data_IF_288920069472
#
_entry.id   IF_288920069472
#
_cell.length_a   1.000
_cell.length_b   1.000
_cell.length_c   1.000
_cell.angle_alpha   90.00
_cell.angle_beta   90.00
_cell.angle_gamma   90.00
#
_symmetry.space_group_name_H-M   'P 1'
#
loop_
_entity.id
_entity.type
_entity.pdbx_description
1 polymer ?
#
# COMPACT_ATOMS: atom_id res chain seq x y z
N UNK A 1 3.83 -15.25 11.85
CA UNK A 1 3.75 -16.57 11.09
C UNK A 1 3.67 -16.49 9.91
N UNK A 2 2.07 -15.96 9.31
CA UNK A 2 1.94 -15.79 8.01
C UNK A 2 2.98 -14.35 7.21
N UNK A 3 3.52 -13.61 8.06
CA UNK A 3 4.43 -12.47 7.63
C UNK A 3 5.58 -13.49 7.12
N UNK A 4 6.00 -14.07 8.25
CA UNK A 4 7.42 -15.01 7.89
C UNK A 4 7.28 -15.81 6.51
N UNK A 5 6.01 -16.60 6.55
CA UNK A 5 5.78 -17.39 5.58
C UNK A 5 6.05 -16.59 4.20
N UNK A 6 5.40 -15.56 3.94
CA UNK A 6 5.61 -14.51 3.03
C UNK A 6 6.60 -13.98 2.59
N UNK A 7 7.45 -13.60 3.89
CA UNK A 7 9.37 -13.26 3.36
C UNK A 7 9.47 -14.46 3.06
N UNK A 8 9.71 -15.92 3.24
CA UNK A 8 10.70 -16.34 3.17
C UNK A 8 9.93 -17.02 1.21
N UNK A 9 8.89 -16.97 1.12
CA UNK A 9 8.38 -17.07 -0.71
C UNK A 9 7.46 -18.02 -0.80
N UNK A 10 7.03 -18.77 0.66
CA UNK A 10 5.91 -19.67 0.85
C UNK A 10 4.46 -19.29 0.92
N UNK A 11 4.43 -18.30 -0.22
CA UNK A 11 3.12 -17.71 0.24
C UNK A 11 1.64 -18.24 -0.17
N UNK A 12 1.49 -19.84 -0.52
CA UNK A 12 -0.05 -20.45 0.22
C UNK A 12 0.15 -20.45 1.51
N UNK A 13 1.46 -20.93 2.16
CA UNK A 13 1.83 -21.10 3.41
C UNK A 13 0.93 -19.90 4.66
N UNK A 14 1.59 -18.57 4.12
CA UNK A 14 1.16 -17.64 4.56
C UNK A 14 -0.13 -17.20 4.36
N UNK A 15 -1.19 -17.57 3.05
CA UNK A 15 -2.13 -17.51 3.63
C UNK A 15 -3.11 -18.43 4.08
N UNK A 16 -2.75 -19.69 3.66
CA UNK A 16 -3.31 -20.64 4.84
C UNK A 16 -3.39 -20.25 6.33
N UNK A 17 -1.87 -19.96 7.13
CA UNK A 17 -1.44 -18.94 8.19
C UNK A 17 -2.89 -17.74 8.49
N UNK A 18 -2.63 -16.77 7.24
CA UNK A 18 -3.39 -15.76 7.81
C UNK A 18 -4.71 -16.33 8.19
N UNK A 19 -5.51 -17.28 7.07
CA UNK A 19 -6.83 -17.52 6.72
C UNK A 19 -7.16 -18.24 8.33
N UNK A 20 -6.24 -18.96 8.89
CA UNK A 20 -6.03 -19.48 10.48
C UNK A 20 -6.58 -18.61 11.40
N UNK A 21 -5.51 -17.22 11.38
CA UNK A 21 -5.74 -16.62 12.29
C UNK A 21 -7.40 -15.49 12.10
N UNK A 22 -7.77 -15.50 11.03
CA UNK A 22 -8.72 -14.50 10.75
C UNK A 22 -10.24 -15.60 11.00
N UNK A 23 -10.02 -17.19 10.79
CA UNK A 23 -11.42 -17.87 11.46
C UNK A 23 -11.66 -17.78 13.02
N UNK A 24 -10.25 -17.58 13.58
CA UNK A 24 -9.95 -17.90 15.04
C UNK A 24 -10.54 -16.88 15.85
N UNK A 25 -10.23 -15.46 14.81
CA UNK A 25 -10.89 -13.41 15.48
C UNK A 25 -12.33 -13.90 15.33
N UNK A 26 -12.96 -14.27 13.83
CA UNK A 26 -13.83 -14.38 13.46
C UNK A 26 -15.03 -15.02 14.62
N UNK A 27 -14.52 -16.38 14.88
CA UNK A 27 -15.29 -17.30 15.64
C UNK A 27 -15.34 -16.18 17.29
N UNK A 28 -14.16 -15.50 17.70
CA UNK A 28 -14.10 -14.81 18.93
C UNK A 28 -15.56 -13.91 18.66
N UNK A 29 -15.23 -13.31 17.68
CA UNK A 29 -15.89 -11.97 17.73
C UNK A 29 -17.87 -12.31 17.66
N UNK A 30 -17.51 -13.49 17.25
CA UNK A 30 -19.22 -13.71 17.24
C UNK A 30 -19.77 -14.29 18.31
N UNK A 31 -18.91 -14.78 18.88
CA UNK A 31 -19.40 -15.12 20.39
C UNK A 31 -19.89 -14.01 21.10
N UNK A 32 -19.06 -12.48 21.07
CA UNK A 32 -19.61 -11.73 21.08
C UNK A 32 -21.02 -10.80 20.84
N UNK A 33 -20.93 -11.03 19.48
CA UNK A 33 -21.83 -10.06 18.72
C UNK A 33 -23.25 -10.79 18.30
N UNK A 34 -23.29 -12.37 18.81
CA UNK A 34 -24.49 -13.30 18.89
C UNK A 34 -25.73 -12.61 19.29
N UNK A 35 -26.81 -12.37 19.25
CA UNK A 35 -27.95 -12.38 19.31
C UNK A 35 -28.17 -13.18 20.59
N UNK A 36 -28.01 -14.44 20.19
CA UNK A 36 -28.68 -15.72 20.90
C UNK A 36 -27.17 -16.49 21.42
N UNK A 37 -26.44 -16.26 22.50
CA UNK A 37 -25.22 -16.61 22.97
C UNK A 37 -25.61 -18.05 23.69
N UNK A 38 -24.86 -19.01 22.97
CA UNK A 38 -25.09 -20.25 23.57
C UNK A 38 -24.41 -20.40 25.07
N UNK A 39 -23.30 -19.89 25.22
CA UNK A 39 -22.72 -19.79 26.39
C UNK A 39 -22.38 -18.18 27.16
N UNK A 40 -23.11 -17.98 28.76
CA UNK A 40 -22.60 -16.73 29.06
C UNK A 40 -21.31 -16.45 28.81
N UNK A 41 -20.88 -15.45 27.98
CA UNK A 41 -19.70 -14.38 27.97
C UNK A 41 -19.33 -14.12 29.22
N UNK A 42 -17.79 -14.89 29.45
CA UNK A 42 -17.15 -14.62 30.71
C UNK A 42 -16.78 -12.63 31.07
N UNK A 43 -17.11 -12.49 32.57
CA UNK A 43 -16.74 -10.61 32.38
C UNK A 43 -15.46 -10.24 32.13
N UNK A 44 -14.20 -11.21 31.96
CA UNK A 44 -13.33 -10.37 31.73
C UNK A 44 -13.17 -10.33 30.23
N UNK A 45 -14.18 -10.76 29.44
CA UNK A 45 -14.12 -10.50 27.80
C UNK A 45 -14.73 -8.86 27.71
N UNK A 46 -15.42 -8.61 28.72
CA UNK A 46 -16.13 -7.37 28.55
C UNK A 46 -15.14 -6.21 29.34
N UNK A 47 -14.27 -6.69 29.37
CA UNK A 47 -12.77 -5.52 29.91
C UNK A 47 -12.58 -4.45 28.61
N UNK A 48 -11.86 -3.23 28.96
CA UNK A 48 -12.13 -2.72 27.74
C UNK A 48 -10.62 -2.22 27.18
N UNK A 49 -10.01 -3.14 28.02
CA UNK A 49 -8.63 -3.28 27.28
C UNK A 49 -8.33 -4.80 26.54
N UNK A 50 -9.22 -5.71 26.87
CA UNK A 50 -9.71 -6.91 25.97
C UNK A 50 -10.86 -6.30 24.57
N UNK A 51 -11.35 -5.71 24.21
CA UNK A 51 -12.27 -5.02 23.50
C UNK A 51 -10.90 -4.33 22.57
N UNK A 52 -9.98 -3.38 23.43
CA UNK A 52 -9.17 -2.78 22.29
C UNK A 52 -8.15 -3.81 21.79
N UNK A 53 -7.54 -4.88 22.14
CA UNK A 53 -7.38 -5.93 22.18
C UNK A 53 -7.64 -6.67 20.78
N UNK A 54 -8.93 -7.26 21.20
CA UNK A 54 -9.65 -7.41 19.97
C UNK A 54 -10.04 -6.20 18.78
N UNK A 55 -10.25 -5.72 18.43
CA UNK A 55 -10.46 -4.60 17.58
C UNK A 55 -8.73 -4.48 16.82
N UNK A 56 -8.06 -4.02 17.50
CA UNK A 56 -6.53 -3.97 17.33
C UNK A 56 -6.17 -5.35 15.86
N UNK A 57 -6.70 -6.39 16.76
CA UNK A 57 -6.23 -8.04 16.06
C UNK A 57 -7.00 -8.18 14.59
N UNK A 58 -8.37 -7.57 15.20
CA UNK A 58 -9.28 -8.22 13.74
C UNK A 58 -8.81 -7.63 12.53
N UNK A 59 -8.08 -5.61 12.82
CA UNK A 59 -7.67 -5.09 12.11
C UNK A 59 -6.56 -5.26 11.42
N UNK A 60 -5.37 -5.98 12.41
CA UNK A 60 -4.10 -6.21 11.85
C UNK A 60 -4.66 -7.76 10.78
N UNK A 61 -5.06 -8.61 11.26
CA UNK A 61 -5.78 -9.40 10.19
C UNK A 61 -6.34 -8.97 8.84
N UNK A 62 -6.96 -8.20 8.58
CA UNK A 62 -7.63 -7.33 7.67
C UNK A 62 -6.43 -6.87 6.70
N UNK A 63 -5.59 -5.85 7.68
CA UNK A 63 -4.02 -5.73 6.93
C UNK A 63 -3.51 -6.64 6.49
N UNK A 64 -3.15 -7.75 7.11
CA UNK A 64 -2.40 -8.82 6.64
C UNK A 64 -3.11 -9.49 5.33
N UNK A 65 -4.10 -9.77 5.70
CA UNK A 65 -4.56 -10.34 4.15
C UNK A 65 -4.96 -9.91 3.43
N UNK A 66 -4.91 -8.36 3.00
CA UNK A 66 -4.70 -7.34 2.35
C UNK A 66 -3.21 -7.30 1.07
N UNK A 67 -2.32 -7.53 2.34
CA UNK A 67 -0.72 -7.82 1.83
C UNK A 67 -0.49 -8.97 1.22
N UNK A 68 -1.28 -10.01 2.03
CA UNK A 68 -0.72 -11.31 1.37
C UNK A 68 -1.83 -11.82 -0.06
N UNK A 69 -3.04 -11.18 0.04
CA UNK A 69 -3.89 -11.45 -0.87
C UNK A 69 -3.82 -10.59 -2.09
N UNK A 70 -2.99 -9.27 -1.87
CA UNK A 70 -2.77 -8.69 -2.79
C UNK A 70 -1.13 -9.10 -3.80
N UNK A 71 -1.90 -9.66 -5.23
CA UNK A 71 -0.68 -10.11 -6.05
C UNK A 71 -0.70 -11.70 -5.92
N UNK A 72 -1.60 -12.58 -5.66
CA UNK A 72 -1.95 -14.00 -5.92
C UNK A 72 -3.67 -14.01 -6.54
N UNK A 73 -3.85 -15.17 -6.85
CA UNK A 73 -4.98 -15.14 -7.65
C UNK A 73 -5.86 -15.86 -6.39
N UNK A 74 -5.53 -15.61 -4.72
CA UNK A 74 -6.22 -16.01 -3.74
C UNK A 74 -7.80 -14.80 -3.64
N UNK A 75 -8.34 -15.28 -3.22
CA UNK A 75 -9.52 -14.36 -3.10
C UNK A 75 -9.26 -13.71 -1.37
N UNK A 76 -9.71 -12.89 -1.44
CA UNK A 76 -9.45 -11.51 0.03
C UNK A 76 -10.76 -12.77 1.03
N UNK A 77 -10.08 -13.22 2.34
CA UNK A 77 -11.34 -13.40 3.47
C UNK A 77 -11.79 -12.71 4.15
N UNK A 78 -11.04 -11.30 4.11
CA UNK A 78 -11.94 -10.43 4.75
C UNK A 78 -12.12 -9.24 4.27
N UNK A 79 -12.60 -8.88 2.68
CA UNK A 79 -13.01 -7.94 2.15
C UNK A 79 -14.08 -6.84 3.13
N UNK A 80 -13.32 -4.94 2.81
CA UNK A 80 -14.34 -4.37 4.16
C UNK A 80 -15.62 -4.75 3.96
N UNK A 81 -16.14 -4.96 2.61
CA UNK A 81 -18.00 -5.57 2.96
C UNK A 81 -18.30 -6.56 3.99
N UNK A 82 -17.16 -7.60 4.32
CA UNK A 82 -17.47 -8.33 5.07
C UNK A 82 -16.91 -7.99 6.54
N UNK A 83 -16.07 -7.20 7.08
CA UNK A 83 -16.08 -6.61 8.01
C UNK A 83 -17.05 -5.57 8.64
N UNK A 84 -18.24 -5.01 7.99
CA UNK A 84 -19.33 -3.92 7.88
C UNK A 84 -20.07 -5.47 8.43
N UNK A 85 -19.97 -6.40 7.81
CA UNK A 85 -21.40 -7.41 8.34
C UNK A 85 -21.34 -8.36 9.26
N UNK A 86 -19.99 -8.41 9.52
CA UNK A 86 -19.27 -8.78 11.19
C UNK A 86 -19.41 -7.70 12.18
N UNK A 87 -19.79 -6.73 11.67
CA UNK A 87 -20.71 -5.21 13.02
C UNK A 87 -19.46 -5.20 13.87
N UNK A 88 -17.61 -4.97 12.84
CA UNK A 88 -16.21 -4.87 13.75
C UNK A 88 -16.31 -3.42 13.99
N UNK A 89 -16.20 -2.89 14.97
CA UNK A 89 -16.05 -1.58 15.53
C UNK A 89 -14.59 -1.07 14.27
N UNK A 90 -14.65 0.90 14.01
CA UNK A 90 -13.87 0.89 13.47
C UNK A 90 -12.45 1.44 13.94
N UNK A 91 -11.22 0.99 14.06
CA UNK A 91 -10.00 0.84 14.10
C UNK A 91 -9.55 2.12 15.51
N UNK A 92 -9.19 1.64 16.41
CA UNK A 92 -8.91 2.46 17.44
C UNK A 92 -7.93 3.36 17.25
N UNK A 93 -8.20 5.06 17.95
CA UNK A 93 -6.80 5.73 18.28
C UNK A 93 -6.08 4.77 18.74
N UNK A 94 -4.56 5.45 18.41
CA UNK A 94 -3.52 4.85 19.82
C UNK A 94 -3.94 5.02 20.93
N UNK A 95 -4.59 6.20 21.82
CA UNK A 95 -4.85 6.39 22.86
C UNK A 95 -5.84 5.38 23.56
N UNK A 96 -7.17 5.27 22.55
CA UNK A 96 -7.99 4.41 23.02
C UNK A 96 -7.86 2.77 22.88
N UNK A 97 -6.66 2.19 21.74
CA UNK A 97 -6.13 1.00 22.13
C UNK A 97 -5.50 1.09 23.62
N UNK A 98 -4.47 1.56 24.31
CA UNK A 98 -3.82 1.70 25.17
C UNK A 98 -4.88 1.52 26.61
N UNK A 99 -5.76 3.11 26.53
CA UNK A 99 -6.68 3.08 28.04
C UNK A 99 -7.82 2.38 27.64
N UNK A 100 -8.08 1.52 26.57
CA UNK A 100 -9.76 1.13 25.99
C UNK A 100 -10.79 2.09 25.89
N UNK A 101 -11.71 1.85 24.78
CA UNK A 101 -12.36 2.83 24.49
C UNK A 101 -13.37 3.09 25.62
N UNK A 102 -14.33 4.38 25.54
CA UNK A 102 -15.23 4.62 26.14
C UNK A 102 -16.38 4.21 25.63
N UNK A 103 -16.59 2.69 26.63
CA UNK A 103 -17.51 2.40 26.50
C UNK A 103 -18.93 2.37 26.91
N UNK A 104 -19.01 3.54 27.74
CA UNK A 104 -20.48 4.51 28.59
C UNK A 104 -20.70 5.26 26.46
N UNK A 105 -20.10 5.60 25.78
CA UNK A 105 -20.97 6.03 24.39
C UNK A 105 -21.39 5.12 23.38
N UNK A 106 -21.14 3.76 23.71
CA UNK A 106 -21.81 2.87 22.71
C UNK A 106 -22.97 2.65 23.33
N UNK A 107 -23.56 2.86 24.35
CA UNK A 107 -24.89 2.73 25.47
C UNK A 107 -25.83 3.67 24.30
N UNK A 108 -25.29 4.68 23.93
CA UNK A 108 -26.14 5.54 23.20
C UNK A 108 -26.78 5.36 22.00
N UNK A 109 -26.03 4.53 20.96
CA UNK A 109 -26.06 3.71 19.82
C UNK A 109 -26.25 5.06 18.88
N UNK A 110 -25.16 5.76 18.95
CA UNK A 110 -25.09 6.97 18.04
C UNK A 110 -23.72 6.94 16.92
N UNK A 111 -22.42 6.35 17.32
CA UNK A 111 -21.69 6.45 16.44
C UNK A 111 -20.96 5.16 16.07
N UNK A 112 -21.76 4.40 15.26
CA UNK A 112 -21.26 3.00 14.85
C UNK A 112 -21.75 3.16 13.29
N UNK A 113 -21.68 3.77 12.72
CA UNK A 113 -22.26 3.85 10.89
C UNK A 113 -20.77 3.97 10.45
N UNK A 114 -20.39 2.91 9.86
CA UNK A 114 -19.08 3.30 9.30
C UNK A 114 -19.46 4.75 8.38
N UNK A 115 -18.23 5.40 8.44
CA UNK A 115 -18.71 6.82 7.91
C UNK A 115 -18.70 6.86 6.05
N UNK A 116 -19.95 6.62 5.77
CA UNK A 116 -20.72 7.13 4.57
C UNK A 116 -20.40 8.66 4.76
N UNK A 117 -19.65 9.42 4.28
CA UNK A 117 -19.61 10.61 4.36
C UNK A 117 -20.36 11.37 3.78
N UNK A 118 -21.26 11.85 4.92
CA UNK A 118 -22.16 12.82 4.61
C UNK A 118 -22.50 14.07 6.11
N UNK A 119 -22.01 14.69 5.57
CA UNK A 119 -22.24 16.19 6.63
C UNK A 119 -21.44 16.33 7.69
N UNK A 120 -20.33 16.98 8.02
CA UNK A 120 -20.24 17.17 8.86
C UNK A 120 -18.59 17.04 8.95
N UNK A 121 -17.73 18.28 8.99
CA UNK A 121 -16.26 18.46 8.63
C UNK A 121 -15.45 17.35 10.08
N UNK A 122 -15.28 16.35 9.32
CA UNK A 122 -14.71 15.49 10.55
C UNK A 122 -13.12 15.69 10.74
N UNK A 123 -12.43 16.43 11.51
CA UNK A 123 -11.58 16.27 12.64
C UNK A 123 -10.41 15.82 11.09
N UNK A 124 -9.13 16.50 10.43
CA UNK A 124 -8.45 15.53 9.72
C UNK A 124 -7.62 14.32 10.43
N UNK A 125 -7.55 13.49 10.33
CA UNK A 125 -7.08 12.13 10.74
C UNK A 125 -5.46 12.56 11.39
N UNK A 126 -4.74 12.38 12.84
CA UNK A 126 -3.78 12.89 13.12
C UNK A 126 -2.61 11.37 13.30
N UNK A 127 -1.52 11.49 13.61
CA UNK A 127 -0.85 10.62 13.80
C UNK A 127 -1.01 9.27 14.99
N UNK A 128 -2.15 9.52 15.56
CA UNK A 128 -2.86 9.11 17.11
C UNK A 128 -3.88 7.85 16.35
N UNK A 129 -3.82 8.24 14.88
CA UNK A 129 -5.09 7.55 14.32
C UNK A 129 -4.03 6.84 13.26
N UNK A 130 -2.93 7.00 13.07
CA UNK A 130 -1.96 6.17 12.17
C UNK A 130 -2.42 4.92 11.76
N UNK A 131 -3.06 3.76 12.48
CA UNK A 131 -3.54 2.66 12.36
C UNK A 131 -4.96 2.33 11.48
N UNK A 132 -5.24 3.42 12.04
CA UNK A 132 -6.85 4.00 11.47
C UNK A 132 -6.59 3.91 9.94
N UNK A 133 -5.50 4.95 9.55
CA UNK A 133 -5.22 5.17 8.33
C UNK A 133 -4.56 4.28 7.83
N UNK A 134 -3.55 3.60 8.20
CA UNK A 134 -3.05 2.33 7.44
C UNK A 134 -3.91 1.12 6.83
N UNK A 135 -5.47 1.19 7.63
CA UNK A 135 -6.25 -0.20 7.23
C UNK A 135 -7.02 0.55 6.34
N UNK A 136 -7.60 1.59 6.29
CA UNK A 136 -8.07 1.85 4.73
C UNK A 136 -6.94 2.60 3.45
N UNK A 137 -5.87 2.72 4.01
CA UNK A 137 -5.04 2.73 2.79
C UNK A 137 -4.98 1.17 2.24
N UNK A 138 -4.62 -0.02 2.89
CA UNK A 138 -4.54 -1.08 2.23
C UNK A 138 -5.86 -1.70 1.89
N UNK A 139 -6.75 -0.99 2.33
CA UNK A 139 -8.22 -1.28 1.55
C UNK A 139 -7.92 -0.86 0.02
N UNK A 140 -7.40 0.58 0.17
CA UNK A 140 -7.23 0.77 -1.66
C UNK A 140 -5.83 0.05 -2.18
N UNK A 141 -4.60 -0.08 -1.78
CA UNK A 141 -3.73 -0.86 -1.92
C UNK A 141 -4.27 -2.06 -2.52
N UNK A 142 -5.02 -3.07 -2.03
CA UNK A 142 -5.14 -3.90 -2.28
C UNK A 142 -6.42 -4.15 -3.82
N UNK A 143 -7.31 -3.11 -3.39
CA UNK A 143 -7.67 -2.68 -4.83
C UNK A 143 -6.76 -2.56 -6.22
N UNK A 144 -6.20 -1.59 -6.14
CA UNK A 144 -4.86 -1.21 -6.91
C UNK A 144 -4.10 -2.43 -7.41
N UNK A 145 -3.86 -3.34 -6.74
CA UNK A 145 -3.31 -4.33 -7.01
C UNK A 145 -3.76 -5.55 -7.63
N UNK A 146 -5.20 -5.56 -7.06
CA UNK A 146 -6.32 -6.61 -7.46
C UNK A 146 -6.41 -6.37 -9.12
N UNK A 147 -6.56 -4.68 -9.66
CA UNK A 147 -6.27 -4.61 -11.02
C UNK A 147 -5.63 -4.78 -11.35
N UNK A 148 -3.92 -4.55 -11.50
CA UNK A 148 -2.83 -5.03 -11.62
C UNK A 148 -2.59 -6.22 -12.10
N UNK A 149 -2.91 -7.08 -11.08
CA UNK A 149 -2.58 -8.46 -11.18
C UNK A 149 -3.44 -9.25 -12.17
N UNK A 150 -4.83 -8.72 -12.48
CA UNK A 150 -6.23 -9.18 -13.04
C UNK A 150 -6.00 -8.77 -14.49
N UNK A 151 -4.42 -8.74 -14.94
CA UNK A 151 -4.06 -8.15 -16.01
C UNK A 151 -4.16 -6.82 -16.52
N UNK A 152 -4.27 -5.73 -15.55
CA UNK A 152 -4.06 -4.69 -15.74
C UNK A 152 -5.12 -3.57 -17.14
N UNK A 153 -4.22 -3.25 -17.57
CA UNK A 153 -4.49 -2.84 -19.03
C UNK A 153 -5.08 -3.52 -20.15
N UNK A 154 -4.36 -4.73 -19.90
CA UNK A 154 -4.16 -5.89 -20.71
C UNK A 154 -5.56 -6.47 -21.04
N UNK A 155 -5.94 -6.37 -19.65
CA UNK A 155 -7.52 -6.75 -19.69
C UNK A 155 -8.48 -6.59 -20.61
N UNK A 156 -9.49 -7.33 -21.26
CA UNK A 156 -10.37 -7.62 -22.13
C UNK A 156 -11.03 -6.24 -21.72
N UNK A 157 -11.03 -5.18 -22.81
CA UNK A 157 -12.11 -4.14 -23.31
C UNK A 157 -10.93 -2.80 -21.95
N UNK A 158 -10.15 -2.81 -21.63
CA UNK A 158 -9.41 -1.67 -20.77
C UNK A 158 -8.92 -0.77 -21.42
N UNK A 159 -8.10 -1.06 -22.42
CA UNK A 159 -8.14 -0.38 -23.59
C UNK A 159 -8.83 0.90 -23.88
N UNK A 160 -10.22 0.29 -24.44
CA UNK A 160 -11.06 1.04 -24.82
C UNK A 160 -11.06 2.60 -23.73
N UNK A 161 -11.72 3.60 -24.76
CA UNK A 161 -11.82 5.10 -24.50
C UNK A 161 -12.29 5.26 -23.27
N UNK A 162 -13.43 5.08 -22.91
CA UNK A 162 -13.76 4.88 -21.63
C UNK A 162 -12.93 4.26 -20.03
N UNK A 163 -12.44 3.57 -20.56
CA UNK A 163 -11.62 3.06 -19.63
C UNK A 163 -10.18 3.63 -19.65
N UNK A 164 -9.56 4.15 -20.70
CA UNK A 164 -8.28 4.87 -20.43
C UNK A 164 -7.84 5.81 -19.67
N UNK A 165 -7.05 5.68 -18.92
CA UNK A 165 -6.96 6.61 -17.35
C UNK A 165 -7.12 7.75 -16.93
N UNK A 166 -7.28 8.83 -18.14
CA UNK A 166 -7.83 10.02 -17.95
C UNK A 166 -8.74 10.17 -18.47
N UNK A 167 -9.52 9.03 -18.56
CA UNK A 167 -11.25 8.98 -18.66
C UNK A 167 -12.02 9.37 -17.13
N UNK A 168 -12.53 10.02 -16.81
CA UNK A 168 -13.53 9.58 -15.57
C UNK A 168 -13.59 8.65 -14.52
N UNK A 169 -14.50 8.06 -15.30
CA UNK A 169 -15.24 6.81 -15.45
C UNK A 169 -13.87 5.60 -14.98
N UNK A 170 -13.13 5.74 -15.73
CA UNK A 170 -12.13 4.40 -15.58
C UNK A 170 -12.42 3.67 -14.18
N UNK A 171 -11.66 2.39 -14.57
CA UNK A 171 -11.24 2.44 -12.64
C UNK A 171 -9.71 2.79 -12.73
N UNK A 172 -9.06 2.72 -13.25
CA UNK A 172 -7.68 4.08 -12.57
C UNK A 172 -7.77 5.23 -12.36
N UNK A 173 -8.97 5.79 -12.72
CA UNK A 173 -9.69 7.58 -12.13
C UNK A 173 -10.20 6.95 -10.89
N UNK A 174 -10.93 6.20 -11.12
CA UNK A 174 -11.66 6.05 -9.24
C UNK A 174 -10.62 5.79 -8.44
N UNK A 175 -9.67 4.96 -8.72
CA UNK A 175 -8.84 4.23 -7.84
C UNK A 175 -7.91 5.70 -7.21
N UNK A 176 -7.54 6.05 -8.50
CA UNK A 176 -6.73 7.42 -8.26
C UNK A 176 -7.34 8.69 -7.68
N UNK A 177 -8.95 9.11 -7.06
CA UNK A 177 -9.33 9.88 -6.82
C UNK A 177 -9.54 9.03 -5.25
N UNK A 178 -9.81 7.98 -5.09
CA UNK A 178 -10.23 7.31 -3.88
C UNK A 178 -8.80 7.46 -2.93
N UNK A 179 -7.63 7.34 -3.94
CA UNK A 179 -6.16 7.37 -3.08
C UNK A 179 -5.79 8.75 -2.51
N UNK A 180 -6.41 9.64 -3.29
CA UNK A 180 -6.35 10.98 -3.21
C UNK A 180 -7.12 11.75 -2.25
N UNK A 181 -8.54 11.60 -2.23
CA UNK A 181 -9.19 11.45 -0.88
C UNK A 181 -8.89 11.51 -0.11
N UNK A 182 -8.03 10.11 0.26
CA UNK A 182 -7.90 9.07 1.49
C UNK A 182 -6.12 10.27 1.86
N UNK A 183 -5.27 10.50 0.85
CA UNK A 183 -4.42 11.11 1.34
C UNK A 183 -4.90 12.44 2.17
N UNK A 184 -5.88 12.88 1.70
CA UNK A 184 -6.60 14.86 2.23
C UNK A 184 -7.17 14.42 3.45
N UNK A 185 -7.56 13.42 3.70
CA UNK A 185 -8.09 12.68 4.98
C UNK A 185 -7.16 12.71 6.60
N UNK A 186 -6.22 13.08 6.02
CA UNK A 186 -5.24 12.75 6.69
C UNK A 186 -4.81 14.65 7.22
N UNK A 187 -4.41 14.77 8.43
CA UNK A 187 -3.48 16.07 8.80
C UNK A 187 -2.61 15.92 7.84
N UNK A 188 -1.92 17.69 7.96
CA UNK A 188 -0.88 17.63 7.22
C UNK A 188 0.55 17.61 7.61
N UNK A 189 0.52 16.98 8.70
CA UNK A 189 1.59 16.85 9.59
C UNK A 189 2.48 15.27 9.43
N UNK A 190 1.39 14.47 8.77
CA UNK A 190 1.66 12.96 7.97
C UNK A 190 2.37 13.11 6.33
N UNK A 191 2.14 14.47 6.28
CA UNK A 191 2.70 14.30 4.63
C UNK A 191 4.52 14.34 4.63
N UNK A 192 5.21 13.44 4.26
CA UNK A 192 6.37 13.59 3.64
C UNK A 192 5.99 14.48 2.08
N UNK A 193 7.42 14.71 2.23
CA UNK A 193 8.64 15.41 2.72
C UNK A 193 8.50 16.82 3.33
N UNK A 194 7.18 17.42 3.08
CA UNK A 194 6.93 18.74 4.13
C UNK A 194 7.27 18.90 5.65
N UNK A 195 6.71 17.31 5.94
CA UNK A 195 7.91 16.94 7.74
C UNK A 195 8.57 15.67 7.24
N UNK A 196 9.01 16.26 8.37
CA UNK A 196 10.88 15.37 8.42
C UNK A 196 10.41 13.99 9.47
N UNK A 197 11.32 12.83 8.68
CA UNK A 197 10.99 11.40 9.61
C UNK A 197 11.57 11.66 11.06
N UNK A 198 12.32 12.29 11.44
CA UNK A 198 13.23 12.34 12.15
C UNK A 198 12.55 13.39 13.53
N UNK A 199 11.42 14.16 13.16
CA UNK A 199 10.47 14.66 13.92
C UNK A 199 9.52 14.16 14.13
N UNK A 200 8.85 13.00 13.63
CA UNK A 200 8.08 12.00 13.89
C UNK A 200 8.69 10.29 14.60
N UNK A 201 10.04 10.43 14.55
CA UNK A 201 10.99 9.77 14.97
C UNK A 201 11.33 9.76 16.82
N UNK A 202 11.23 11.29 16.97
CA UNK A 202 11.26 11.73 18.21
C UNK A 202 10.19 11.58 19.39
N UNK A 203 9.24 11.46 18.26
CA UNK A 203 7.83 11.72 18.71
C UNK A 203 7.54 10.12 19.36
N UNK A 204 8.35 8.96 18.52
CA UNK A 204 7.41 7.73 19.17
C UNK A 204 6.54 7.26 17.90
N UNK A 205 6.69 7.90 16.93
CA UNK A 205 6.05 7.91 15.46
C UNK A 205 6.68 7.67 14.06
N UNK A 206 7.80 7.53 14.21
CA UNK A 206 8.52 7.42 12.44
C UNK A 206 7.98 6.18 11.52
N UNK A 207 8.19 5.20 12.28
CA UNK A 207 7.66 3.89 11.37
C UNK A 207 6.47 4.06 10.80
N UNK A 208 5.44 4.61 12.17
CA UNK A 208 3.86 5.12 11.42
C UNK A 208 4.23 6.29 10.44
N UNK A 209 4.91 7.33 10.61
CA UNK A 209 4.71 7.94 9.76
C UNK A 209 5.37 7.29 8.31
N UNK A 210 6.56 6.76 8.50
CA UNK A 210 6.89 6.39 7.05
C UNK A 210 5.81 5.15 6.49
N UNK A 211 5.47 4.80 7.01
CA UNK A 211 4.53 3.18 6.80
C UNK A 211 3.40 4.02 5.82
N UNK A 212 2.59 4.98 6.48
CA UNK A 212 1.76 5.89 5.72
C UNK A 212 2.36 6.65 4.65
N UNK A 213 3.20 7.12 4.68
CA UNK A 213 3.88 7.45 3.11
C UNK A 213 4.65 6.60 2.10
N UNK A 214 4.97 5.94 2.58
CA UNK A 214 5.09 4.79 1.84
C UNK A 214 4.15 3.98 1.04
N UNK A 215 3.24 3.53 1.79
CA UNK A 215 2.08 2.68 0.98
C UNK A 215 1.21 3.90 0.14
N UNK A 216 1.01 5.56 0.53
CA UNK A 216 0.60 6.37 -0.41
C UNK A 216 1.61 6.11 -1.59
N UNK A 217 3.06 6.46 -1.54
CA UNK A 217 3.61 6.55 -2.57
C UNK A 217 3.86 5.47 -3.74
N UNK A 218 3.94 4.19 -2.61
CA UNK A 218 4.08 2.81 -3.60
C UNK A 218 3.05 2.66 -4.39
N UNK A 219 1.58 2.99 -3.91
CA UNK A 219 0.19 3.14 -4.71
C UNK A 219 0.49 3.72 -6.18
N UNK A 220 0.59 5.10 -5.89
CA UNK A 220 0.56 5.81 -6.79
C UNK A 220 1.77 5.63 -8.08
N UNK A 221 2.84 4.96 -7.38
CA UNK A 221 3.79 4.34 -8.32
C UNK A 221 3.34 3.25 -9.34
N UNK A 222 2.44 2.39 -8.78
CA UNK A 222 1.55 1.35 -9.53
C UNK A 222 0.95 1.84 -10.36
N UNK A 223 0.26 2.65 -9.69
CA UNK A 223 -1.10 2.91 -10.58
C UNK A 223 -0.45 3.39 -11.85
N UNK A 224 0.51 4.74 -11.85
CA UNK A 224 1.20 5.35 -12.83
C UNK A 224 1.98 4.23 -14.06
N UNK A 225 2.52 3.00 -13.61
CA UNK A 225 3.84 2.49 -13.62
C UNK A 225 3.00 1.42 -15.02
N UNK A 226 1.70 1.05 -14.81
CA UNK A 226 1.06 0.49 -15.58
C UNK A 226 1.12 0.80 -16.82
N UNK A 227 0.78 2.03 -17.45
CA UNK A 227 1.05 2.61 -18.51
C UNK A 227 2.15 3.58 -19.28
N UNK A 228 3.39 3.18 -18.34
CA UNK A 228 4.54 3.28 -19.25
C UNK A 228 5.21 1.98 -19.91
N UNK A 229 5.87 2.36 -21.20
CA UNK A 229 6.32 1.29 -21.48
C UNK A 229 7.30 0.41 -20.92
N UNK A 230 8.08 -0.55 -20.70
CA UNK A 230 8.42 -1.72 -20.18
C UNK A 230 9.94 -1.07 -20.39
N UNK A 231 10.15 -1.41 -22.10
CA UNK A 231 11.38 -0.43 -22.58
C UNK A 231 11.05 0.46 -23.67
N UNK A 232 11.75 1.46 -23.21
CA UNK A 232 11.50 2.75 -24.04
C UNK A 232 12.76 2.71 -25.30
N UNK A 233 12.95 3.72 -26.16
CA UNK A 233 14.09 3.55 -26.90
C UNK A 233 15.15 4.92 -25.91
N UNK A 234 15.98 4.97 -26.44
CA UNK A 234 16.82 6.01 -26.02
C UNK A 234 16.29 7.66 -26.43
N UNK A 235 15.92 7.99 -27.51
CA UNK A 235 14.74 8.82 -27.53
C UNK A 235 13.62 9.19 -27.23
N UNK A 236 12.98 7.87 -26.46
CA UNK A 236 11.49 7.87 -26.23
C UNK A 236 11.43 9.61 -25.31
N UNK A 237 10.27 10.06 -24.77
CA UNK A 237 9.82 10.97 -24.06
C UNK A 237 8.48 10.39 -23.81
N UNK A 238 8.21 10.68 -22.58
CA UNK A 238 6.54 10.47 -21.56
C UNK A 238 5.68 10.53 -22.96
N UNK A 239 5.08 8.88 -23.01
CA UNK A 239 4.23 8.62 -23.82
C UNK A 239 3.38 7.13 -23.27
N UNK A 240 2.00 6.89 -23.60
CA UNK A 240 1.75 5.79 -23.20
C UNK A 240 2.73 4.20 -23.56
N UNK A 241 1.40 2.97 -23.53
CA UNK A 241 2.18 1.82 -23.76
C UNK A 241 2.26 1.84 -25.18
N UNK A 242 3.65 1.39 -25.73
CA UNK A 242 4.05 0.77 -27.08
C UNK A 242 3.81 -0.47 -27.51
N UNK A 243 3.75 -1.08 -26.26
CA UNK A 243 3.86 -2.43 -26.44
C UNK A 243 2.10 -2.99 -26.67
N UNK A 244 1.85 -4.03 -26.87
CA UNK A 244 0.26 -4.62 -27.52
C UNK A 244 -0.45 -4.89 -26.39
N UNK A 245 -1.61 -4.70 -26.11
CA UNK A 245 -2.17 -3.97 -26.56
C UNK A 245 -2.21 -2.38 -26.28
N UNK A 246 -2.34 -1.51 -27.35
CA UNK A 246 -2.53 -0.22 -27.18
C UNK A 246 -3.21 0.31 -26.53
N UNK A 247 -3.97 1.84 -26.02
CA UNK A 247 -4.76 2.63 -26.07
C UNK A 247 -5.89 2.69 -27.05
N UNK A 248 -7.06 2.80 -26.93
CA UNK A 248 -7.52 3.20 -28.47
C UNK A 248 -8.17 4.42 -28.12
N UNK A 249 -7.77 5.17 -27.42
CA UNK A 249 -7.93 6.81 -27.43
C UNK A 249 -6.57 7.74 -27.33
N UNK A 250 -6.36 9.11 -27.70
CA UNK A 250 -5.27 9.81 -27.85
C UNK A 250 -5.41 10.39 -26.20
N UNK A 251 -4.48 10.23 -25.73
CA UNK A 251 -4.47 11.42 -24.40
C UNK A 251 -4.73 12.85 -24.46
N UNK A 252 -5.24 13.11 -22.76
CA UNK A 252 -5.40 14.87 -23.03
C UNK A 252 -3.62 15.22 -23.34
N UNK A 253 -3.91 17.01 -23.82
CA UNK A 253 -2.07 17.59 -24.03
C UNK A 253 -1.79 17.45 -22.60
N UNK A 254 -0.70 16.82 -22.37
CA UNK A 254 0.21 17.07 -21.11
C UNK A 254 0.08 15.76 -20.05
N UNK A 255 -0.77 15.15 -20.63
CA UNK A 255 -1.23 13.56 -19.38
C UNK A 255 -0.27 13.33 -19.43
N UNK A 256 0.64 12.81 -20.40
CA UNK A 256 1.70 11.64 -20.25
C UNK A 256 3.04 12.48 -19.30
N UNK A 257 3.01 13.85 -19.62
CA UNK A 257 4.43 14.65 -19.07
C UNK A 257 4.07 14.66 -17.22
N UNK A 258 2.57 15.22 -17.08
CA UNK A 258 2.13 15.24 -15.79
C UNK A 258 2.72 13.88 -15.30
N UNK A 259 1.89 13.03 -16.17
CA UNK A 259 1.98 11.11 -15.31
C UNK A 259 3.59 11.11 -15.19
N UNK A 260 4.47 11.10 -16.16
CA UNK A 260 5.87 10.75 -15.74
C UNK A 260 6.18 11.77 -14.14
N UNK A 261 6.20 13.11 -14.11
CA UNK A 261 6.58 13.80 -13.57
C UNK A 261 6.07 13.25 -11.87
N UNK A 262 4.86 12.35 -11.78
CA UNK A 262 4.33 12.33 -10.68
C UNK A 262 5.18 10.54 -10.64
N UNK A 263 5.16 9.65 -11.21
CA UNK A 263 5.44 8.61 -11.19
C UNK A 263 7.03 8.65 -10.81
N UNK A 264 8.07 9.52 -11.68
CA UNK A 264 9.17 9.37 -11.08
C UNK A 264 9.46 10.10 -10.12
N UNK A 265 8.83 10.93 -9.43
CA UNK A 265 8.72 11.90 -8.42
C UNK A 265 8.59 11.28 -6.93
N UNK A 266 7.67 10.02 -7.54
CA UNK A 266 7.35 9.48 -6.20
C UNK A 266 8.67 8.07 -6.11
N UNK A 267 9.22 7.61 -7.30
CA UNK A 267 10.59 7.08 -7.10
C UNK A 267 11.17 7.59 -6.04
N UNK A 268 11.66 9.14 -6.61
CA UNK A 268 12.49 9.37 -5.46
C UNK A 268 11.84 9.39 -4.12
N UNK A 269 10.79 9.71 -3.78
CA UNK A 269 10.30 10.45 -2.31
C UNK A 269 10.04 8.81 -1.45
N UNK A 270 9.96 7.76 -2.02
CA UNK A 270 10.20 6.39 -1.75
C UNK A 270 11.77 6.20 -1.60
N UNK A 271 12.64 6.27 -2.57
CA UNK A 271 14.15 6.39 -1.99
C UNK A 271 13.99 7.29 -0.75
N UNK A 272 14.48 9.02 -0.30
CA UNK A 272 14.28 9.44 0.24
C UNK A 272 13.97 8.78 1.53
N UNK A 273 12.34 8.49 1.52
CA UNK A 273 11.79 8.69 2.91
C UNK A 273 12.72 7.21 3.63
N UNK A 274 13.07 5.91 2.87
CA UNK A 274 13.90 4.46 2.95
C UNK A 274 15.18 5.38 3.79
N UNK A 275 15.65 6.22 3.28
CA UNK A 275 16.85 6.51 3.50
C UNK A 275 16.67 7.28 4.73
N UNK A 276 16.33 8.21 5.02
CA UNK A 276 16.01 8.64 5.96
C UNK A 276 15.03 8.16 7.17
N UNK A 277 14.94 7.52 6.96
CA UNK A 277 13.88 6.51 7.85
C UNK A 277 15.22 5.50 8.44
N UNK A 278 15.94 5.57 7.64
CA UNK A 278 17.17 4.48 7.91
C UNK A 278 18.18 5.33 9.11
N UNK A 279 18.49 6.78 8.69
CA UNK A 279 19.40 7.18 9.22
C UNK A 279 19.27 7.91 10.69
N UNK A 280 17.68 7.60 10.59
CA UNK A 280 17.21 8.10 12.01
C UNK A 280 16.66 7.14 13.23
N UNK A 281 16.88 5.96 12.74
CA UNK A 281 16.75 4.50 13.80
C UNK A 281 15.25 4.30 13.08
N UNK A 282 14.51 4.64 12.17
CA UNK A 282 12.86 4.71 12.13
C UNK A 282 13.15 3.21 10.66
N UNK A 283 14.11 2.38 10.64
CA UNK A 283 13.93 1.52 9.48
C UNK A 283 13.31 0.56 9.76
N UNK A 284 12.38 -0.25 8.92
CA UNK A 284 11.67 -1.30 8.91
C UNK A 284 11.64 -2.08 8.32
N UNK A 285 12.56 -3.44 8.34
CA UNK A 285 12.81 -4.48 7.24
C UNK A 285 11.59 -5.71 7.21
N UNK A 286 10.43 -4.78 6.90
CA UNK A 286 9.20 -5.19 6.57
C UNK A 286 8.90 -5.95 5.13
N UNK A 287 8.04 -7.05 4.55
CA UNK A 287 8.38 -7.23 3.33
C UNK A 287 7.91 -6.38 2.41
N UNK A 288 6.60 -5.63 2.95
CA UNK A 288 5.92 -4.66 2.12
C UNK A 288 7.04 -3.51 1.98
N UNK A 289 7.78 -3.20 2.78
CA UNK A 289 8.42 -2.01 2.77
C UNK A 289 9.64 -2.55 1.57
N UNK A 290 10.05 -3.78 1.83
CA UNK A 290 11.16 -4.51 0.48
C UNK A 290 10.63 -4.15 -0.49
N UNK A 291 9.07 -4.14 -0.87
CA UNK A 291 8.33 -4.17 -1.93
C UNK A 291 8.29 -2.74 -2.29
N UNK A 292 8.43 -1.99 -1.56
CA UNK A 292 8.45 -0.18 -2.06
C UNK A 292 9.83 0.11 -2.36
N UNK A 293 10.64 -0.59 -1.60
CA UNK A 293 12.24 -0.59 -2.01
C UNK A 293 12.90 -0.92 -3.46
N UNK A 294 12.41 -2.11 -3.86
CA UNK A 294 12.57 -2.85 -4.90
C UNK A 294 11.78 -2.33 -6.34
N UNK A 295 10.38 -1.40 -6.12
CA UNK A 295 9.54 -0.42 -7.19
C UNK A 295 10.63 0.25 -7.48
N UNK A 296 11.17 1.60 -6.09
CA UNK A 296 11.60 2.29 -6.44
C UNK A 296 12.84 2.82 -6.76
N UNK A 297 13.61 1.32 -6.27
CA UNK A 297 14.71 1.08 -7.31
C UNK A 297 14.61 1.32 -9.00
N UNK A 298 13.74 0.18 -9.13
CA UNK A 298 13.19 -0.47 -10.68
C UNK A 298 13.09 1.32 -11.17
N UNK A 299 12.23 1.62 -10.63
CA UNK A 299 12.07 2.92 -11.44
C UNK A 299 12.98 4.19 -11.51
N UNK A 300 13.88 3.86 -10.57
CA UNK A 300 15.23 5.56 -10.74
C UNK A 300 16.30 4.46 -11.50
N UNK A 301 16.53 3.44 -11.90
CA UNK A 301 17.27 2.69 -12.39
C UNK A 301 16.79 2.81 -14.00
N UNK A 302 15.74 2.83 -14.39
CA UNK A 302 14.60 2.84 -15.58
C UNK A 302 14.89 4.97 -16.11
N UNK A 303 14.91 5.44 -15.31
CA UNK A 303 14.64 7.17 -15.83
C UNK A 303 16.36 7.41 -15.33
N UNK A 304 17.09 6.92 -14.74
CA UNK A 304 18.68 7.13 -14.62
C UNK A 304 19.13 6.53 -16.49
N UNK A 305 18.64 4.99 -16.72
CA UNK A 305 19.25 4.90 -18.66
C UNK A 305 18.09 5.61 -19.27
N UNK A 306 16.99 5.89 -18.98
CA UNK A 306 16.22 6.73 -19.92
C UNK A 306 15.65 8.43 -19.71
N UNK A 307 16.77 9.04 -19.58
CA UNK A 307 16.29 10.45 -18.56
C UNK A 307 15.44 11.15 -19.37
N UNK A 308 14.95 11.08 -20.43
CA UNK A 308 13.73 11.79 -21.60
C UNK A 308 12.67 11.15 -21.38
N UNK A 309 12.50 10.44 -20.58
CA UNK A 309 10.96 9.89 -20.09
C UNK A 309 10.66 10.60 -18.64
N UNK A 310 11.21 11.26 -18.43
CA UNK A 310 10.56 12.47 -17.40
C UNK A 310 11.71 13.47 -17.75
N UNK A 311 11.67 13.83 -18.83
CA UNK A 311 12.32 15.14 -19.43
C UNK A 311 13.74 15.64 -18.70
N UNK A 312 14.67 14.97 -18.60
CA UNK A 312 15.69 15.15 -17.78
C UNK A 312 15.70 15.77 -16.55
N UNK A 313 14.63 15.72 -15.70
CA UNK A 313 14.17 16.11 -14.44
C UNK A 313 14.80 15.52 -13.31
N UNK A 314 14.76 13.78 -13.44
CA UNK A 314 15.29 12.97 -12.21
C UNK A 314 17.09 13.16 -12.15
N UNK A 315 17.28 14.20 -11.65
CA UNK A 315 18.97 14.76 -11.72
C UNK A 315 19.91 13.27 -10.32
N UNK A 316 19.16 13.24 -9.71
CA UNK A 316 19.46 12.06 -8.62
C UNK A 316 18.68 10.53 -8.50
N UNK A 317 18.26 10.30 -9.79
CA UNK A 317 18.12 8.93 -9.96
C UNK A 317 18.97 8.16 -9.79
N UNK A 318 20.64 8.22 -9.85
CA UNK A 318 21.48 7.08 -9.27
C UNK A 318 21.69 6.99 -7.98
N UNK A 319 21.71 8.07 -7.45
CA UNK A 319 22.06 8.49 -6.02
C UNK A 319 20.26 7.81 -5.44
N UNK A 320 19.31 7.83 -6.18
CA UNK A 320 17.89 7.48 -5.29
C UNK A 320 18.01 6.06 -5.05
N UNK A 321 18.92 5.34 -6.44
CA UNK A 321 19.01 4.21 -6.54
C UNK A 321 19.70 3.02 -6.07
N UNK A 322 20.95 3.77 -5.48
CA UNK A 322 22.00 3.25 -4.65
C UNK A 322 21.53 3.48 -3.22
N UNK A 323 20.74 4.39 -2.52
CA UNK A 323 19.34 3.92 -1.50
C UNK A 323 18.64 2.69 -1.17
N UNK A 324 17.84 2.81 -2.25
CA UNK A 324 17.18 1.70 -2.46
C UNK A 324 17.86 0.66 -2.51
N UNK A 325 19.00 0.57 -3.15
CA UNK A 325 19.85 -0.76 -3.16
C UNK A 325 20.22 -1.15 -1.95
N UNK A 326 21.16 -0.10 -1.12
CA UNK A 326 21.69 -0.25 0.20
C UNK A 326 20.31 -0.81 1.04
N UNK A 327 19.09 -0.35 1.09
CA UNK A 327 18.22 -1.24 2.42
C UNK A 327 18.38 -2.53 1.35
N UNK A 328 18.09 -2.97 0.37
CA UNK A 328 17.71 -4.27 -0.31
C UNK A 328 18.73 -5.27 -0.01
N UNK A 329 19.90 -4.26 0.63
CA UNK A 329 21.40 -5.11 0.65
C UNK A 329 20.79 -5.92 2.24
N UNK A 330 20.52 -4.88 3.18
CA UNK A 330 19.89 -5.42 4.55
C UNK A 330 18.79 -6.05 4.82
N UNK A 331 17.92 -5.75 3.57
CA UNK A 331 16.71 -6.77 3.60
C UNK A 331 16.76 -8.25 3.27
N UNK A 332 17.85 -8.46 2.47
CA UNK A 332 17.86 -10.00 1.90
C UNK A 332 18.43 -10.69 2.92
N UNK A 333 19.07 -10.07 4.31
CA UNK A 333 19.84 -10.84 5.29
C UNK A 333 18.78 -10.75 6.30
N UNK A 334 17.48 -10.63 6.48
CA UNK A 334 16.42 -11.13 6.83
C UNK A 334 15.59 -11.81 6.16
N UNK A 335 15.26 -11.50 4.73
CA UNK A 335 14.11 -12.17 4.39
C UNK A 335 15.24 -12.89 3.16
N UNK A 336 14.74 -13.92 2.77
CA UNK A 336 14.78 -14.92 1.39
C UNK A 336 14.10 -14.00 0.10
N UNK A 337 13.39 -13.37 0.44
CA UNK A 337 12.38 -12.56 -0.75
C UNK A 337 13.60 -11.55 -1.45
N UNK A 338 14.44 -10.54 -0.42
CA UNK A 338 15.54 -9.97 -0.88
C UNK A 338 16.85 -10.75 -1.72
N UNK A 339 16.93 -11.94 -1.99
CA UNK A 339 17.70 -12.21 -2.97
C UNK A 339 17.07 -12.20 -4.25
N UNK A 340 16.37 -12.75 -4.30
CA UNK A 340 15.74 -12.60 -5.81
C UNK A 340 15.59 -11.16 -6.35
N UNK A 341 15.01 -10.47 -5.47
CA UNK A 341 15.09 -9.08 -6.08
C UNK A 341 16.58 -8.46 -6.16
N UNK A 342 17.26 -8.21 -5.52
CA UNK A 342 18.81 -8.18 -5.45
C UNK A 342 19.31 -8.50 -6.96
N UNK A 343 19.06 -9.72 -7.18
CA UNK A 343 19.59 -10.63 -8.09
C UNK A 343 18.81 -9.75 -9.70
N UNK A 344 17.17 -9.48 -9.57
CA UNK A 344 17.06 -9.18 -10.62
C UNK A 344 17.20 -7.43 -11.02
N UNK A 345 17.92 -6.79 -9.88
CA UNK A 345 18.56 -5.25 -9.99
C UNK A 345 20.13 -5.59 -10.77
N UNK A 346 20.53 -6.43 -10.50
CA UNK A 346 22.20 -7.34 -10.95
C UNK A 346 22.11 -7.07 -11.74
N UNK A 347 20.95 -8.17 -12.57
CA UNK A 347 20.83 -8.68 -14.17
C UNK A 347 20.16 -7.55 -14.78
N UNK A 348 19.45 -6.26 -14.29
CA UNK A 348 19.16 -5.33 -15.22
C UNK A 348 20.35 -4.49 -15.13
N UNK A 349 20.78 -3.77 -13.90
CA UNK A 349 21.85 -3.63 -14.28
C UNK A 349 23.11 -4.04 -15.83
N UNK A 350 23.38 -5.12 -15.77
CA UNK A 350 23.78 -5.73 -16.65
C UNK A 350 23.61 -6.30 -18.21
N UNK A 351 22.44 -6.27 -17.83
CA UNK A 351 21.71 -6.00 -19.36
C UNK A 351 21.76 -5.06 -20.34
N UNK A 352 22.96 -4.75 -21.01
CA UNK A 352 22.84 -3.99 -22.16
C UNK A 352 22.08 -4.99 -23.28
N UNK A 353 20.36 -4.47 -23.59
CA UNK A 353 20.05 -5.06 -24.96
C UNK A 353 19.92 -6.87 -25.03
N UNK A 354 19.17 -7.42 -23.60
CA UNK A 354 18.68 -8.89 -24.45
C UNK A 354 17.53 -8.97 -23.45
N UNK A 355 16.52 -9.36 -24.13
CA UNK A 355 14.84 -9.25 -23.70
C UNK A 355 14.68 -9.52 -22.25
N UNK A 356 14.57 -8.33 -21.87
CA UNK A 356 14.09 -8.58 -19.94
C UNK A 356 12.69 -9.03 -20.37
N UNK A 357 12.15 -10.50 -20.05
CA UNK A 357 11.01 -10.66 -20.06
C UNK A 357 10.33 -9.91 -19.01
N UNK A 358 9.14 -9.39 -19.05
CA UNK A 358 8.50 -8.91 -18.12
C UNK A 358 8.33 -9.60 -16.34
N UNK A 359 9.77 -9.60 -15.70
CA UNK A 359 9.17 -10.08 -14.65
C UNK A 359 9.19 -9.11 -13.73
N UNK A 360 7.80 -8.53 -13.86
CA UNK A 360 6.83 -7.92 -12.89
C UNK A 360 5.92 -9.80 -12.40
N UNK A 361 6.74 -10.00 -10.85
CA UNK A 361 5.87 -10.84 -10.56
C UNK A 361 7.13 -12.06 -9.88
N UNK A 362 6.70 -12.35 -8.41
CA UNK A 362 7.05 -13.40 -7.80
C UNK A 362 7.64 -15.07 -8.66
#
# INVERSE_FOLDING_TARGET
>A
MALYEWGIREFHRAWIYCGIAIRIIQALNSSRVSPYPLDPTPPYLRDAVSVAIENRTFWACFIMDRMISSGTYNPPMLPMSEMEKLKVSTPLSAVDFVFGPDLSSERTGLDHRLVTAEDGQTAPLDVTQSFKVLVYGFDIWAHIMTFIFNDGRRAPGMCAPQNCPWAPGSPWSKTHIRLEEWRATQHHRLHYPENSVVTHTTLGWGESFTYINLLYYTSTLMLHREYFPFLPNAGSVPRGPIDQPTLEAEAPEGWWNNSALVLFGTAEKIAKLLHDASECGAEMLTPFVGFCAFSAAYMNLYIFRFPQMNLGRSLNAERNLDYCLAYLERFRDVWKLGESWVCTHLNLRLSTGLAAEPFFLP
#
